data_IF_016675934994
#
_entry.id   IF_016675934994
#
_cell.length_a   1.000
_cell.length_b   1.000
_cell.length_c   1.000
_cell.angle_alpha   90.00
_cell.angle_beta   90.00
_cell.angle_gamma   90.00
#
_symmetry.space_group_name_H-M   'P 1'
#
loop_
_entity.id
_entity.type
_entity.pdbx_description
1 polymer ?
#
# COMPACT_ATOMS: atom_id res chain seq x y z
N UNK A 1 25.75 -14.14 22.50
CA UNK A 1 25.86 -14.65 21.26
C UNK A 1 25.00 -13.68 20.24
N UNK A 2 25.15 -13.58 19.16
CA UNK A 2 24.56 -12.74 18.13
C UNK A 2 23.34 -13.18 17.39
N UNK A 3 22.42 -12.95 17.14
CA UNK A 3 21.32 -13.61 16.49
C UNK A 3 21.95 -13.52 14.75
N UNK A 4 21.73 -15.07 14.48
CA UNK A 4 22.54 -15.06 13.14
C UNK A 4 21.32 -14.15 12.25
N UNK A 5 20.44 -13.71 12.34
CA UNK A 5 19.40 -13.19 11.62
C UNK A 5 19.27 -12.23 11.23
N UNK A 6 20.01 -11.40 12.83
CA UNK A 6 19.76 -9.64 12.95
C UNK A 6 21.73 -9.41 12.66
N UNK A 7 22.23 -10.16 12.51
CA UNK A 7 23.96 -9.86 12.07
C UNK A 7 23.23 -10.02 10.11
N UNK A 8 23.26 -10.95 9.60
CA UNK A 8 22.87 -10.70 8.59
C UNK A 8 22.39 -9.46 8.45
N UNK A 9 21.36 -8.92 9.20
CA UNK A 9 20.43 -7.77 8.86
C UNK A 9 20.94 -6.25 8.95
N UNK A 10 22.37 -6.78 9.46
CA UNK A 10 23.13 -5.46 10.09
C UNK A 10 22.19 -4.85 11.34
N UNK A 11 21.98 -5.77 11.84
CA UNK A 11 21.29 -5.68 13.37
C UNK A 11 21.83 -6.29 14.86
N UNK A 12 21.85 -5.66 16.09
CA UNK A 12 22.26 -5.75 17.53
C UNK A 12 21.62 -6.67 17.79
N UNK A 13 21.02 -7.45 17.49
CA UNK A 13 19.84 -8.40 18.29
C UNK A 13 20.79 -9.49 19.14
N UNK A 14 20.57 -10.03 20.40
CA UNK A 14 21.02 -10.88 20.84
C UNK A 14 20.34 -12.38 21.05
N UNK A 15 21.47 -13.44 20.83
CA UNK A 15 20.51 -14.36 21.06
C UNK A 15 20.41 -14.94 22.26
N UNK A 16 18.91 -15.63 22.84
CA UNK A 16 18.51 -16.80 23.84
C UNK A 16 18.53 -17.41 23.83
N UNK A 17 18.51 -18.31 22.31
CA UNK A 17 18.65 -19.89 22.66
C UNK A 17 19.50 -20.27 20.94
N UNK A 18 19.18 -21.76 20.97
CA UNK A 18 20.41 -21.99 19.62
C UNK A 18 18.88 -22.85 19.10
N UNK A 19 18.50 -22.38 17.63
CA UNK A 19 17.49 -23.41 17.07
C UNK A 19 18.83 -24.69 16.07
N UNK A 20 17.99 -25.76 16.17
CA UNK A 20 19.04 -27.01 15.55
C UNK A 20 18.44 -27.38 15.06
N UNK A 21 19.15 -28.24 13.48
CA UNK A 21 18.99 -28.70 12.51
C UNK A 21 18.84 -30.47 12.92
N UNK A 22 18.31 -31.47 12.29
CA UNK A 22 18.56 -32.70 12.50
C UNK A 22 19.73 -33.39 11.86
N UNK A 23 20.44 -32.67 10.85
CA UNK A 23 21.45 -32.66 10.98
C UNK A 23 22.81 -32.25 11.96
N UNK A 24 22.43 -31.91 13.16
CA UNK A 24 23.14 -31.38 13.76
C UNK A 24 24.10 -30.15 13.78
N UNK A 25 23.69 -29.21 12.99
CA UNK A 25 23.80 -27.89 13.01
C UNK A 25 23.22 -27.02 13.51
N UNK A 26 23.10 -25.97 14.40
CA UNK A 26 22.95 -25.01 15.28
C UNK A 26 23.31 -23.79 14.80
N UNK A 27 22.17 -22.32 15.01
CA UNK A 27 22.16 -21.38 14.86
C UNK A 27 21.59 -20.43 15.81
N UNK A 28 21.95 -18.84 16.04
CA UNK A 28 21.84 -18.35 17.03
C UNK A 28 20.86 -17.76 16.61
N UNK A 29 19.68 -17.52 18.21
CA UNK A 29 18.39 -16.77 17.57
C UNK A 29 18.04 -16.01 18.86
N UNK A 30 17.52 -15.16 18.67
CA UNK A 30 16.42 -14.11 19.23
C UNK A 30 15.10 -14.74 19.03
N UNK A 31 14.12 -14.13 20.15
CA UNK A 31 12.87 -14.40 19.87
C UNK A 31 11.93 -14.11 18.59
N UNK A 32 12.32 -12.50 18.03
CA UNK A 32 12.17 -12.29 17.06
C UNK A 32 12.50 -13.27 15.66
N UNK A 33 13.52 -13.46 15.43
CA UNK A 33 13.73 -14.37 14.61
C UNK A 33 14.08 -16.09 14.78
N UNK A 34 13.22 -16.70 15.54
CA UNK A 34 13.26 -17.94 15.96
C UNK A 34 12.68 -18.90 14.98
N UNK A 35 11.43 -18.36 14.64
CA UNK A 35 10.63 -18.98 13.20
C UNK A 35 11.42 -19.01 12.20
N UNK A 36 11.44 -18.05 11.69
CA UNK A 36 12.79 -17.86 10.54
C UNK A 36 14.03 -19.04 10.69
N UNK A 37 14.73 -19.04 11.59
CA UNK A 37 15.95 -19.88 11.78
C UNK A 37 15.12 -20.86 11.34
N UNK A 38 14.26 -21.91 12.70
CA UNK A 38 13.87 -23.06 12.16
C UNK A 38 13.50 -23.07 11.12
N UNK A 39 12.93 -22.41 10.11
CA UNK A 39 12.86 -22.80 8.35
C UNK A 39 14.25 -22.60 7.90
N UNK A 40 15.17 -21.61 8.11
CA UNK A 40 16.60 -22.23 7.76
C UNK A 40 17.17 -23.49 7.97
N UNK A 41 16.85 -23.65 9.30
CA UNK A 41 17.39 -25.25 9.55
C UNK A 41 17.15 -26.08 9.20
N UNK A 42 15.45 -26.35 8.65
CA UNK A 42 14.81 -27.83 7.91
C UNK A 42 16.02 -27.78 6.17
N UNK A 43 16.25 -26.49 6.02
CA UNK A 43 16.88 -26.17 4.45
C UNK A 43 18.31 -26.64 4.52
N UNK A 44 18.90 -25.88 5.35
CA UNK A 44 20.30 -25.75 5.25
C UNK A 44 21.21 -27.39 5.48
N UNK A 45 22.11 -27.17 4.40
CA UNK A 45 23.01 -28.21 4.02
C UNK A 45 24.24 -28.04 4.71
N UNK A 46 24.41 -26.69 4.25
CA UNK A 46 25.86 -26.41 5.21
C UNK A 46 26.21 -24.84 5.49
N UNK A 47 27.29 -24.45 6.33
CA UNK A 47 27.47 -22.72 6.96
C UNK A 47 28.03 -22.14 5.53
N UNK A 48 28.43 -22.26 4.39
CA UNK A 48 28.59 -21.69 3.43
C UNK A 48 27.58 -20.08 3.48
N UNK A 49 28.97 -19.06 3.65
CA UNK A 49 27.72 -17.55 3.96
C UNK A 49 27.24 -17.10 3.14
N UNK A 50 27.28 -17.85 1.99
CA UNK A 50 26.05 -17.13 0.76
C UNK A 50 24.85 -18.12 0.74
N UNK A 51 25.23 -19.40 0.95
CA UNK A 51 23.77 -20.08 0.86
C UNK A 51 23.18 -19.64 2.08
N UNK A 52 23.83 -19.47 3.32
CA UNK A 52 23.13 -19.14 4.14
C UNK A 52 22.41 -17.66 4.30
N UNK A 53 22.55 -17.05 3.68
CA UNK A 53 22.15 -15.82 3.03
C UNK A 53 21.01 -15.59 2.52
N UNK A 54 21.06 -16.68 1.38
CA UNK A 54 19.96 -16.83 0.33
C UNK A 54 18.98 -18.00 1.18
N UNK A 55 18.96 -18.39 2.30
CA UNK A 55 18.30 -19.66 3.06
C UNK A 55 17.60 -18.51 3.90
N UNK A 56 18.06 -18.05 4.49
CA UNK A 56 17.16 -16.55 5.17
C UNK A 56 16.62 -15.82 4.30
N UNK A 57 17.03 -15.13 3.40
CA UNK A 57 16.08 -14.65 2.33
C UNK A 57 14.78 -15.59 1.71
N UNK A 58 14.66 -16.68 1.56
CA UNK A 58 13.93 -18.12 0.90
C UNK A 58 12.95 -18.35 2.20
N UNK A 59 13.50 -18.01 3.34
CA UNK A 59 12.77 -18.01 4.51
C UNK A 59 12.13 -16.99 5.47
N UNK A 60 12.41 -15.56 4.09
CA UNK A 60 11.55 -14.55 4.17
C UNK A 60 11.76 -13.30 5.41
N UNK A 61 13.38 -13.59 5.65
CA UNK A 61 13.98 -12.51 6.63
C UNK A 61 14.25 -11.72 6.04
N UNK A 62 13.37 -9.90 5.61
CA UNK A 62 14.07 -8.47 5.54
C UNK A 62 13.97 -8.07 6.60
N UNK A 63 14.71 -6.76 6.35
CA UNK A 63 15.48 -6.14 6.87
C UNK A 63 14.69 -4.45 7.89
N UNK A 64 13.78 -4.75 7.51
CA UNK A 64 12.62 -3.75 7.69
C UNK A 64 11.07 -4.44 8.39
N UNK A 65 10.25 -3.80 9.31
CA UNK A 65 9.06 -4.34 9.77
C UNK A 65 8.12 -4.96 8.73
N UNK A 66 7.93 -6.29 8.46
CA UNK A 66 7.36 -7.09 7.71
C UNK A 66 6.53 -5.90 6.81
N UNK A 67 6.61 -6.24 4.96
CA UNK A 67 5.84 -5.71 4.33
C UNK A 67 4.43 -5.88 4.65
N UNK A 68 3.74 -6.56 5.04
CA UNK A 68 2.26 -6.96 5.35
C UNK A 68 2.13 -6.21 6.56
N UNK A 69 3.08 -5.89 7.54
CA UNK A 69 2.45 -5.36 8.60
C UNK A 69 2.76 -3.52 8.33
N UNK A 70 3.52 -3.28 7.46
CA UNK A 70 3.49 -1.79 6.95
C UNK A 70 2.64 -1.45 6.31
N UNK A 71 2.00 -2.69 5.66
CA UNK A 71 0.82 -2.20 4.49
C UNK A 71 -0.65 -1.76 5.74
N UNK A 72 -0.60 -2.77 6.72
CA UNK A 72 -1.83 -3.06 7.85
C UNK A 72 -1.57 -1.60 8.48
N UNK A 73 -0.69 -1.10 8.54
CA UNK A 73 -0.54 0.17 9.80
C UNK A 73 -1.13 1.11 8.68
N UNK A 74 -0.44 1.10 7.20
CA UNK A 74 -1.19 2.42 6.44
C UNK A 74 -2.79 2.62 6.23
N UNK A 75 -2.79 1.20 5.91
CA UNK A 75 -4.43 0.71 5.74
C UNK A 75 -5.17 1.62 7.13
N UNK A 76 -4.68 1.41 8.49
CA UNK A 76 -5.38 1.49 8.89
C UNK A 76 -5.10 3.20 9.57
N UNK A 77 -4.25 4.05 9.16
CA UNK A 77 -4.25 4.84 9.32
C UNK A 77 -4.69 5.43 8.38
N UNK A 78 -5.28 5.29 7.31
CA UNK A 78 -6.10 5.90 5.99
C UNK A 78 -7.56 5.52 6.33
N UNK A 79 -7.87 4.78 6.91
CA UNK A 79 -9.20 4.23 7.37
C UNK A 79 -9.56 5.28 8.61
N UNK A 80 -8.81 5.87 9.52
CA UNK A 80 -9.21 6.23 10.59
C UNK A 80 -9.04 7.86 9.92
N UNK A 81 -7.93 8.08 9.11
CA UNK A 81 -8.37 9.68 8.58
C UNK A 81 -9.47 9.80 7.70
N UNK A 82 -10.15 8.73 6.94
CA UNK A 82 -11.39 8.89 6.07
C UNK A 82 -12.77 9.22 7.53
N UNK A 83 -12.72 8.41 8.65
CA UNK A 83 -13.05 8.47 9.86
C UNK A 83 -13.61 9.58 10.68
N UNK A 84 -12.36 10.33 10.17
CA UNK A 84 -12.36 11.65 11.53
C UNK A 84 -12.44 12.52 9.97
N UNK A 85 -12.55 12.56 8.99
CA UNK A 85 -12.99 13.78 7.58
C UNK A 85 -14.24 14.02 7.98
N UNK A 86 -14.28 15.22 6.59
CA UNK A 86 -15.39 16.07 6.56
C UNK A 86 -16.75 14.94 6.13
N UNK A 87 -18.08 15.56 6.16
CA UNK A 87 -19.32 15.12 6.19
C UNK A 87 -19.78 14.10 4.57
N UNK A 88 -18.53 14.73 3.51
CA UNK A 88 -18.95 13.99 2.54
C UNK A 88 -18.13 13.14 2.24
N UNK A 89 -18.85 12.21 0.99
CA UNK A 89 -17.78 10.67 0.76
C UNK A 89 -16.25 11.22 0.26
N UNK A 90 -16.65 12.42 -0.66
CA UNK A 90 -15.18 12.87 -1.29
C UNK A 90 -14.19 13.70 -0.02
N UNK A 91 -14.74 14.33 1.04
CA UNK A 91 -13.91 14.42 2.05
C UNK A 91 -13.16 13.67 2.73
N UNK A 92 -13.93 12.26 2.70
CA UNK A 92 -13.46 10.82 3.29
C UNK A 92 -12.24 10.27 2.36
N UNK A 93 -12.42 10.32 1.28
CA UNK A 93 -11.72 9.89 0.50
C UNK A 93 -10.68 10.32 0.23
N UNK A 94 -10.58 11.82 0.20
CA UNK A 94 -9.24 12.91 0.16
C UNK A 94 -8.11 12.26 1.54
N UNK A 95 -9.01 12.78 3.08
CA UNK A 95 -8.59 12.18 4.12
C UNK A 95 -7.62 10.86 3.79
N UNK A 96 -8.09 9.83 3.10
CA UNK A 96 -7.58 8.48 3.03
C UNK A 96 -6.44 8.57 1.84
N UNK A 97 -6.50 9.65 0.73
CA UNK A 97 -5.53 9.68 0.37
C UNK A 97 -4.33 10.51 0.27
N UNK A 98 -4.38 11.21 1.18
CA UNK A 98 -3.48 12.24 1.94
C UNK A 98 -2.87 11.18 2.67
N UNK A 99 -3.13 10.48 3.51
CA UNK A 99 -1.96 9.56 3.73
C UNK A 99 -0.92 8.57 3.18
N UNK A 100 -1.67 8.88 2.37
CA UNK A 100 -0.17 7.74 1.16
C UNK A 100 0.51 8.94 0.43
N UNK A 101 0.22 10.42 0.69
CA UNK A 101 0.80 11.45 0.05
C UNK A 101 0.41 11.58 -1.20
N UNK A 102 -0.51 11.33 -1.50
CA UNK A 102 -1.55 11.64 -2.88
C UNK A 102 -2.38 12.92 -2.78
N UNK A 103 -1.66 13.47 -3.76
CA UNK A 103 -2.62 15.11 -3.75
C UNK A 103 -4.03 14.66 -4.71
N UNK A 104 -5.03 15.05 -4.06
CA UNK A 104 -6.43 14.95 -4.67
C UNK A 104 -7.34 16.15 -4.46
N UNK A 105 -7.82 16.63 -4.97
CA UNK A 105 -9.23 17.32 -5.85
C UNK A 105 -10.60 17.26 -6.12
N UNK A 106 -11.27 18.01 -5.47
CA UNK A 106 -12.63 17.42 -5.67
C UNK A 106 -13.07 18.77 -6.66
N UNK A 107 -13.52 18.26 -8.09
CA UNK A 107 -14.11 18.70 -9.13
C UNK A 107 -15.25 18.24 -9.35
N UNK A 108 -15.78 18.95 -10.02
CA UNK A 108 -17.52 19.00 -10.84
C UNK A 108 -17.00 18.95 -12.04
N UNK A 109 -18.25 18.23 -13.00
CA UNK A 109 -18.31 18.96 -14.39
C UNK A 109 -19.40 18.38 -14.35
N UNK A 110 -20.65 19.33 -14.82
CA UNK A 110 -21.49 19.58 -15.73
C UNK A 110 -22.66 18.67 -14.60
N UNK A 111 -22.63 19.21 -13.31
CA UNK A 111 -23.46 18.81 -12.19
C UNK A 111 -22.93 17.30 -11.44
N UNK A 112 -21.95 16.47 -11.99
CA UNK A 112 -21.43 15.32 -11.86
C UNK A 112 -20.20 15.15 -10.73
N UNK A 113 -19.99 15.36 -9.29
CA UNK A 113 -19.23 15.98 -8.77
C UNK A 113 -17.95 14.40 -8.47
N UNK A 114 -16.56 14.67 -8.30
CA UNK A 114 -15.88 13.64 -8.79
C UNK A 114 -14.48 13.83 -7.57
N UNK A 115 -13.31 12.98 -6.87
CA UNK A 115 -12.62 13.42 -6.57
C UNK A 115 -11.08 13.12 -7.93
N UNK A 116 -10.34 13.91 -8.13
CA UNK A 116 -9.44 13.90 -9.52
C UNK A 116 -8.17 13.97 -8.61
N UNK A 117 -7.08 12.55 -9.19
CA UNK A 117 -5.86 12.34 -9.20
C UNK A 117 -5.27 12.62 -10.22
N UNK A 118 -4.26 13.86 -10.52
CA UNK A 118 -3.06 13.41 -11.21
C UNK A 118 -2.42 11.51 -11.31
N UNK A 119 -1.81 11.23 -12.54
CA UNK A 119 -0.96 10.27 -12.59
C UNK A 119 0.03 10.54 -12.25
N UNK A 120 0.36 11.45 -12.16
CA UNK A 120 2.10 12.42 -11.98
C UNK A 120 1.61 13.19 -10.79
N UNK A 121 1.97 12.30 -9.42
CA UNK A 121 1.47 12.71 -7.81
C UNK A 121 2.57 13.70 -7.41
N UNK A 122 3.14 14.73 -8.29
CA UNK A 122 3.86 15.96 -8.20
C UNK A 122 2.87 17.45 -8.89
N UNK A 123 1.61 16.59 -9.67
CA UNK A 123 1.20 17.65 -9.97
C UNK A 123 0.14 18.71 -9.77
N UNK A 124 -0.01 19.88 -9.19
CA UNK A 124 -0.92 20.58 -8.74
C UNK A 124 -2.37 19.98 -9.19
N UNK A 125 -3.58 21.11 -9.07
CA UNK A 125 -5.19 20.73 -9.74
C UNK A 125 -4.71 21.02 -11.36
N UNK A 126 -4.69 22.22 -10.98
CA UNK A 126 -4.63 22.87 -13.11
C UNK A 126 -3.77 21.96 -13.31
N UNK A 127 -2.42 21.09 -12.96
CA UNK A 127 -2.60 20.42 -14.13
C UNK A 127 -3.13 18.86 -13.67
N UNK A 128 -3.72 18.25 -12.96
CA UNK A 128 -4.55 17.45 -12.96
C UNK A 128 -5.33 17.37 -13.76
N UNK A 129 -5.97 18.60 -14.10
CA UNK A 129 -7.17 18.27 -15.51
C UNK A 129 -6.51 18.76 -16.60
N UNK A 130 -5.61 18.67 -16.88
CA UNK A 130 -4.45 18.52 -18.13
C UNK A 130 -3.90 17.39 -18.69
N UNK A 131 -3.28 16.69 -17.62
CA UNK A 131 -2.68 15.32 -18.09
C UNK A 131 -3.69 13.92 -17.79
N UNK A 132 -2.83 12.81 -17.81
CA UNK A 132 -3.42 11.45 -17.44
C UNK A 132 -3.87 11.42 -16.33
N UNK A 133 -4.61 11.31 -15.64
CA UNK A 133 -5.63 11.32 -15.00
C UNK A 133 -6.54 9.85 -14.02
N UNK A 134 -6.86 9.88 -12.89
CA UNK A 134 -7.98 9.09 -12.50
C UNK A 134 -8.95 10.40 -11.92
N UNK A 135 -9.87 9.65 -12.54
CA UNK A 135 -11.41 10.27 -11.30
C UNK A 135 -12.16 8.92 -10.39
N UNK A 136 -12.07 9.13 -9.42
CA UNK A 136 -12.94 8.32 -8.25
C UNK A 136 -13.94 9.17 -7.99
N UNK A 137 -15.13 8.24 -8.30
CA UNK A 137 -16.39 8.23 -8.33
C UNK A 137 -16.71 7.56 -7.10
N UNK A 138 -18.15 7.79 -6.57
CA UNK A 138 -19.35 6.53 -6.22
C UNK A 138 -21.01 7.24 -6.50
N UNK A 139 -21.05 6.73 -7.68
CA UNK A 139 -21.89 7.41 -8.47
C UNK A 139 -21.89 8.51 -9.04
N UNK A 140 -22.84 9.61 -9.07
CA UNK A 140 -23.00 10.77 -9.81
C UNK A 140 -22.51 11.53 -8.76
N UNK A 141 -22.31 11.97 -7.49
CA UNK A 141 -22.13 12.56 -6.42
C UNK A 141 -20.91 12.39 -5.31
N UNK A 142 -19.60 12.79 -5.54
CA UNK A 142 -18.60 12.64 -4.08
C UNK A 142 -18.99 13.67 -3.26
N UNK A 143 -19.68 14.97 -3.38
CA UNK A 143 -20.16 15.39 -2.33
C UNK A 143 -21.60 15.03 -1.68
N UNK A 144 -21.82 14.04 -1.87
CA UNK A 144 -22.63 13.39 -1.68
C UNK A 144 -22.64 13.33 0.01
N UNK A 145 -23.63 13.62 1.32
CA UNK A 145 -23.48 13.38 2.40
C UNK A 145 -23.16 11.56 3.00
N UNK A 146 -22.30 11.68 3.69
CA UNK A 146 -21.45 9.99 3.67
C UNK A 146 -22.59 8.97 4.49
N UNK A 147 -23.70 9.43 5.03
CA UNK A 147 -24.63 8.44 5.28
C UNK A 147 -25.84 8.46 4.24
N UNK A 148 -25.24 8.54 3.00
CA UNK A 148 -26.48 8.20 1.93
C UNK A 148 -25.66 7.84 0.64
N UNK A 149 -24.66 7.24 1.20
CA UNK A 149 -23.49 6.26 0.57
C UNK A 149 -23.84 4.64 0.06
N UNK A 150 -24.17 4.69 -1.25
CA UNK A 150 -24.67 3.29 -1.31
C UNK A 150 -24.26 2.92 -2.68
N UNK A 151 -23.15 3.32 -3.22
CA UNK A 151 -22.48 2.82 -4.73
C UNK A 151 -21.25 3.06 -3.95
N UNK A 152 -20.49 1.79 -4.54
CA UNK A 152 -18.85 1.86 -4.46
C UNK A 152 -17.85 2.59 -5.02
N UNK A 153 -16.99 3.04 -4.17
CA UNK A 153 -15.67 3.96 -5.34
C UNK A 153 -15.17 3.39 -6.36
N UNK A 154 -15.33 4.20 -7.46
CA UNK A 154 -14.97 3.53 -8.90
C UNK A 154 -13.52 4.46 -9.08
N UNK A 155 -12.51 3.92 -9.55
CA UNK A 155 -11.30 4.43 -10.48
C UNK A 155 -11.26 4.60 -11.95
N UNK A 156 -11.51 5.28 -12.45
CA UNK A 156 -11.72 5.65 -14.38
C UNK A 156 -10.91 6.22 -14.51
N UNK A 157 -9.20 6.07 -15.47
CA UNK A 157 -8.78 6.41 -15.91
C UNK A 157 -8.59 6.58 -16.87
N UNK A 158 -8.27 8.15 -17.41
CA UNK A 158 -8.04 8.89 -18.55
C UNK A 158 -6.84 9.46 -18.99
N UNK A 159 -6.48 9.45 -20.36
CA UNK A 159 -5.23 9.76 -20.73
C UNK A 159 -5.16 11.66 -21.06
N UNK A 160 -4.55 12.45 -21.24
CA UNK A 160 -4.57 13.60 -21.17
C UNK A 160 -5.56 14.84 -22.45
N UNK A 161 -5.77 13.94 -23.13
CA UNK A 161 -6.93 14.47 -24.49
C UNK A 161 -8.00 14.78 -23.56
N UNK A 162 -8.32 13.18 -22.08
CA UNK A 162 -9.70 13.25 -21.53
C UNK A 162 -10.06 11.92 -22.32
N UNK A 163 -9.58 11.18 -23.08
CA UNK A 163 -9.92 9.99 -23.61
C UNK A 163 -10.13 8.87 -22.46
N UNK A 164 -10.71 8.23 -22.58
CA UNK A 164 -11.14 7.23 -21.23
C UNK A 164 -10.64 6.36 -21.63
N UNK A 165 -9.62 5.76 -20.95
CA UNK A 165 -8.69 4.30 -20.92
C UNK A 165 -8.89 2.84 -20.31
N UNK A 166 -8.95 3.25 -19.20
CA UNK A 166 -9.07 1.89 -18.58
C UNK A 166 -9.91 2.25 -17.02
N UNK A 167 -10.78 0.93 -16.25
CA UNK A 167 -11.11 1.37 -14.98
C UNK A 167 -9.99 0.16 -13.97
N UNK A 168 -9.14 0.94 -13.17
CA UNK A 168 -8.05 0.89 -12.44
C UNK A 168 -8.74 -0.75 -11.41
N UNK A 169 -9.85 -0.04 -11.04
CA UNK A 169 -10.42 -0.65 -9.81
C UNK A 169 -11.98 -0.19 -9.48
N UNK A 170 -12.84 -1.15 -9.04
CA UNK A 170 -14.06 -0.77 -8.23
C UNK A 170 -13.64 -1.25 -7.04
N UNK A 171 -14.08 0.14 -5.70
CA UNK A 171 -14.16 -0.61 -4.43
C UNK A 171 -15.13 -2.04 -3.77
N UNK A 172 -14.62 -2.47 -2.99
CA UNK A 172 -15.73 -4.05 -2.81
C UNK A 172 -17.01 -3.16 -1.87
N UNK A 173 -17.90 -3.81 -2.31
CA UNK A 173 -19.19 -3.85 -1.79
C UNK A 173 -19.54 -4.17 -0.81
N UNK A 174 -20.54 -3.19 0.34
CA UNK A 174 -20.82 -3.38 1.62
C UNK A 174 -19.71 -3.10 2.84
N UNK A 175 -19.13 -2.39 2.25
CA UNK A 175 -17.60 -1.94 3.39
C UNK A 175 -18.33 -1.08 3.90
N UNK A 176 -18.16 -0.49 5.15
CA UNK A 176 -18.26 0.76 5.91
C UNK A 176 -17.25 1.85 4.80
N UNK A 177 -18.32 3.14 4.96
CA UNK A 177 -17.55 4.35 3.75
C UNK A 177 -15.91 4.38 4.24
N UNK A 178 -15.30 3.91 5.71
CA UNK A 178 -14.00 4.74 6.37
C UNK A 178 -12.90 3.78 5.96
N UNK A 179 -13.33 2.23 5.73
CA UNK A 179 -12.68 1.29 5.18
C UNK A 179 -12.89 1.06 4.01
N UNK A 180 -13.75 1.44 3.15
CA UNK A 180 -14.11 1.67 1.16
C UNK A 180 -13.07 2.75 1.25
N UNK A 181 -12.99 3.66 1.71
CA UNK A 181 -12.51 4.86 1.44
C UNK A 181 -10.36 4.54 1.61
N UNK A 182 -10.41 3.91 2.44
CA UNK A 182 -9.41 3.53 2.40
C UNK A 182 -8.53 2.36 1.54
N UNK A 183 -9.52 1.37 1.72
CA UNK A 183 -9.23 0.26 0.45
C UNK A 183 -9.21 1.12 -0.33
N UNK A 184 -9.49 1.82 -1.03
CA UNK A 184 -9.97 2.71 -2.66
C UNK A 184 -8.67 3.84 -2.73
N UNK A 185 -8.12 4.08 -1.51
CA UNK A 185 -6.81 5.12 -1.59
C UNK A 185 -5.60 3.86 -1.44
N UNK A 186 -5.44 2.47 -0.93
CA UNK A 186 -4.29 1.79 -0.77
C UNK A 186 -4.69 1.24 -2.56
N UNK A 187 -5.32 0.79 -2.88
CA UNK A 187 -5.47 0.20 -4.70
C UNK A 187 -5.19 1.22 -4.75
N UNK A 188 -5.60 2.43 -5.46
CA UNK A 188 -5.20 3.45 -5.79
C UNK A 188 -2.99 3.94 -6.09
N UNK A 189 -2.96 3.75 -4.39
CA UNK A 189 -1.23 3.97 -4.29
C UNK A 189 -0.61 3.27 -5.03
N UNK A 190 -1.27 2.05 -4.76
CA UNK A 190 -0.46 0.75 -5.11
C UNK A 190 -0.66 0.74 -6.93
N UNK A 191 -1.76 1.06 -7.43
CA UNK A 191 -1.78 1.17 -8.86
C UNK A 191 -0.40 2.02 -9.26
N UNK A 192 -0.88 3.67 -8.80
CA UNK A 192 0.43 4.61 -9.07
C UNK A 192 1.65 4.40 -9.08
N UNK A 193 2.29 3.09 -7.98
CA UNK A 193 3.38 3.06 -7.99
C UNK A 193 3.77 1.71 -9.32
N UNK A 194 2.77 1.14 -9.11
CA UNK A 194 3.12 -0.18 -10.78
C UNK A 194 2.67 0.69 -11.63
N UNK A 195 2.24 1.84 -12.32
CA UNK A 195 1.82 2.90 -13.22
C UNK A 195 1.96 4.08 -14.05
N UNK A 196 2.36 4.27 -13.08
CA UNK A 196 2.19 5.84 -13.60
C UNK A 196 3.54 6.40 -14.30
N UNK A 197 4.49 5.30 -14.13
CA UNK A 197 5.27 5.45 -15.04
C UNK A 197 5.11 5.13 -16.48
N UNK A 198 3.82 4.60 -16.94
CA UNK A 198 3.40 4.62 -18.20
C UNK A 198 2.81 5.96 -19.24
N UNK A 199 2.35 6.71 -18.21
CA UNK A 199 1.29 7.55 -18.29
C UNK A 199 2.28 9.11 -18.45
N UNK A 200 3.88 9.20 -18.61
CA UNK A 200 4.18 10.32 -18.66
C UNK A 200 3.61 11.56 -19.15
N UNK A 201 3.55 12.28 -18.22
CA UNK A 201 3.37 13.53 -18.61
C UNK A 201 3.80 14.27 -20.38
N UNK A 202 3.01 14.72 -21.31
CA UNK A 202 3.25 15.82 -22.47
C UNK A 202 4.00 17.08 -21.94
N UNK A 203 5.15 17.20 -22.17
CA UNK A 203 6.32 18.31 -22.06
C UNK A 203 5.36 19.25 -22.88
#
# INVERSE_FOLDING_TARGET
MLCIACEITGQDGRAICVVNATSGLGLAACPDHTQVTQQVMRLLRSYELVGLRASFVTAGLTAEPHPSQRLAAAYREAQNAAAAAGPTEGDKLRAALATFGIPSFLADDRGVTYVLVAVDRAADEGQAHTGPRVFLHSGEDAMRPAAQHTQPWTASLYAADGSYVDEPFVAETGLPLDEECAQAALALACWLIANAHRYPRAL
#
